data_IF_639532551138
#
_entry.id   IF_639532551138
#
_cell.length_a   1.000
_cell.length_b   1.000
_cell.length_c   1.000
_cell.angle_alpha   90.00
_cell.angle_beta   90.00
_cell.angle_gamma   90.00
#
_symmetry.space_group_name_H-M   'P 1'
#
loop_
_entity.id
_entity.type
_entity.pdbx_description
1 polymer ?
#
# COMPACT_ATOMS: atom_id res chain seq x y z
N UNK A 1 60.76 14.47 50.50
CA UNK A 1 59.57 15.30 50.73
C UNK A 1 59.18 15.52 48.81
N UNK A 2 59.97 15.66 47.87
CA UNK A 2 59.69 16.43 46.58
C UNK A 2 59.32 15.16 45.64
N UNK A 3 59.42 13.80 45.99
CA UNK A 3 58.75 12.74 44.63
C UNK A 3 57.40 12.59 45.18
N UNK A 4 56.76 12.45 46.58
CA UNK A 4 55.33 12.35 46.91
C UNK A 4 54.97 13.32 46.30
N UNK A 5 55.12 14.88 46.34
CA UNK A 5 54.73 15.30 45.53
C UNK A 5 54.21 15.21 44.06
N UNK A 6 55.13 14.86 43.32
CA UNK A 6 55.26 14.57 41.94
C UNK A 6 53.97 13.39 41.69
N UNK A 7 54.19 12.25 42.67
CA UNK A 7 53.57 10.92 42.54
C UNK A 7 51.83 11.84 42.98
N UNK A 8 51.76 12.59 43.36
CA UNK A 8 50.13 13.17 44.01
C UNK A 8 49.56 13.98 42.02
N UNK A 9 50.58 14.88 42.11
CA UNK A 9 50.39 15.56 40.52
C UNK A 9 50.25 14.77 39.86
N UNK A 10 50.92 13.65 39.68
CA UNK A 10 50.64 12.91 38.11
C UNK A 10 49.00 12.15 38.56
N UNK A 11 48.98 11.35 39.60
CA UNK A 11 47.04 10.84 40.04
C UNK A 11 46.30 11.78 39.76
N UNK A 12 46.36 12.71 39.90
CA UNK A 12 45.49 13.97 39.69
C UNK A 12 45.25 14.50 38.32
N UNK A 13 46.13 13.88 37.53
CA UNK A 13 46.40 14.75 36.30
C UNK A 13 45.97 13.44 35.53
N UNK A 14 45.83 12.22 35.85
CA UNK A 14 45.33 11.08 35.02
C UNK A 14 43.66 11.09 35.45
N UNK A 15 43.26 11.41 36.79
CA UNK A 15 41.92 11.45 37.04
C UNK A 15 41.23 12.33 36.40
N UNK A 16 41.98 13.48 35.96
CA UNK A 16 41.17 14.46 35.54
C UNK A 16 41.21 14.67 34.17
N UNK A 17 42.30 13.99 33.09
CA UNK A 17 42.26 13.23 31.98
C UNK A 17 40.78 12.15 31.75
N UNK A 18 40.67 11.00 32.67
CA UNK A 18 39.55 10.15 32.34
C UNK A 18 38.31 10.79 32.93
N UNK A 19 38.00 11.94 33.52
CA UNK A 19 36.86 12.56 33.88
C UNK A 19 36.47 13.46 32.77
N UNK A 20 37.31 14.08 32.10
CA UNK A 20 37.38 14.38 30.28
C UNK A 20 36.82 13.76 29.49
N UNK A 21 37.27 12.23 29.63
CA UNK A 21 36.92 11.55 28.63
C UNK A 21 35.28 10.91 28.82
N UNK A 22 35.30 10.74 30.19
CA UNK A 22 33.81 10.59 30.43
C UNK A 22 32.55 11.55 29.90
N UNK A 23 33.23 12.85 29.93
CA UNK A 23 32.52 13.78 29.40
C UNK A 23 32.19 14.09 27.99
N UNK A 24 32.92 13.63 26.79
CA UNK A 24 33.39 13.74 25.86
C UNK A 24 32.09 12.47 24.88
N UNK A 25 31.98 11.66 25.92
CA UNK A 25 31.03 10.40 25.86
C UNK A 25 29.77 10.48 25.87
N UNK A 26 29.05 12.06 26.43
CA UNK A 26 27.85 12.21 26.12
C UNK A 26 27.26 12.99 24.85
N UNK A 27 27.35 11.83 23.64
CA UNK A 27 27.00 12.12 22.10
C UNK A 27 25.33 11.84 22.59
N UNK A 28 24.95 13.07 23.05
CA UNK A 28 23.42 13.44 22.89
C UNK A 28 23.63 12.97 20.84
N UNK A 29 23.33 11.72 21.04
CA UNK A 29 22.36 11.92 19.83
C UNK A 29 21.03 12.73 19.72
N UNK A 30 21.63 13.61 18.56
CA UNK A 30 20.59 14.55 18.23
C UNK A 30 20.10 13.29 17.67
N UNK A 31 18.73 12.82 18.03
CA UNK A 31 17.67 12.19 17.45
C UNK A 31 17.07 13.33 16.47
N UNK A 32 17.75 13.13 15.33
CA UNK A 32 16.99 13.61 14.16
C UNK A 32 15.84 12.86 13.83
N UNK A 33 14.97 13.30 14.05
CA UNK A 33 13.00 12.65 14.67
C UNK A 33 13.52 12.13 13.08
N UNK A 34 13.65 10.94 13.18
CA UNK A 34 13.26 10.29 11.50
C UNK A 34 12.29 10.44 11.27
N UNK A 35 11.73 10.63 10.14
CA UNK A 35 9.80 10.49 9.94
C UNK A 35 9.57 9.42 10.50
N UNK A 36 8.40 9.13 11.66
CA UNK A 36 7.85 8.03 12.42
C UNK A 36 7.28 6.84 10.95
N UNK A 37 7.05 7.43 9.81
CA UNK A 37 5.88 6.93 8.83
C UNK A 37 6.72 6.55 7.36
N UNK A 38 6.99 5.28 7.07
CA UNK A 38 8.27 5.25 5.66
C UNK A 38 7.24 3.96 5.32
N UNK A 39 7.77 4.29 3.73
CA UNK A 39 7.62 2.96 3.02
C UNK A 39 6.05 2.87 2.56
N UNK A 40 5.17 4.13 2.26
CA UNK A 40 3.77 4.01 1.92
C UNK A 40 3.65 3.21 0.36
N UNK A 41 2.90 2.58 0.47
CA UNK A 41 2.43 1.62 -0.74
C UNK A 41 1.19 1.12 -0.89
N UNK A 42 0.36 1.23 -1.78
CA UNK A 42 -0.79 1.18 -2.49
C UNK A 42 -0.60 -0.18 -3.84
N UNK A 43 -1.81 -0.58 -4.21
CA UNK A 43 -2.09 -1.56 -4.70
C UNK A 43 -3.90 -1.53 -5.52
N UNK A 44 -3.83 -1.60 -6.23
CA UNK A 44 -5.49 -1.80 -7.09
C UNK A 44 -5.09 -3.46 -7.44
N UNK A 45 -5.64 -4.67 -6.78
CA UNK A 45 -5.51 -5.46 -7.19
C UNK A 45 -7.00 -6.01 -8.27
N UNK A 46 -6.24 -5.74 -9.16
CA UNK A 46 -7.82 -5.42 -10.02
C UNK A 46 -8.23 -6.74 -10.07
N UNK A 47 -7.93 -8.14 -10.53
CA UNK A 47 -8.15 -9.82 -10.69
C UNK A 47 -9.24 -10.31 -9.65
N UNK A 48 -9.18 -9.41 -8.32
CA UNK A 48 -9.88 -9.54 -7.09
C UNK A 48 -11.06 -8.42 -6.94
N UNK A 49 -10.56 -7.44 -7.53
CA UNK A 49 -11.25 -6.20 -6.94
C UNK A 49 -10.99 -5.84 -5.61
N UNK A 50 -9.82 -5.58 -5.19
CA UNK A 50 -9.70 -5.23 -4.26
C UNK A 50 -8.58 -3.95 -3.98
N UNK A 51 -8.86 -3.37 -3.10
CA UNK A 51 -7.48 -1.96 -2.67
C UNK A 51 -6.79 -2.61 -1.55
N UNK A 52 -5.50 -2.42 -1.60
CA UNK A 52 -4.56 -3.17 -0.87
C UNK A 52 -3.51 -1.51 -0.27
N UNK A 53 -3.99 -1.23 0.82
CA UNK A 53 -2.89 -0.21 1.37
C UNK A 53 -2.03 -1.14 2.50
N UNK A 54 -0.52 -0.34 2.44
CA UNK A 54 0.49 -0.97 3.52
C UNK A 54 1.67 0.46 4.18
N UNK A 55 1.85 0.64 4.41
CA UNK A 55 3.16 1.82 5.58
C UNK A 55 3.34 1.01 6.88
N UNK A 56 5.10 1.34 7.04
CA UNK A 56 5.82 0.99 8.00
C UNK A 56 5.68 2.39 8.63
N UNK A 57 5.37 1.95 10.16
CA UNK A 57 5.43 2.58 11.20
C UNK A 57 5.74 2.42 12.43
N UNK A 58 7.12 3.64 12.75
CA UNK A 58 7.69 3.52 14.40
C UNK A 58 6.60 2.99 15.08
N UNK A 59 6.66 2.10 15.91
CA UNK A 59 6.31 2.20 17.64
C UNK A 59 6.09 3.55 18.63
N UNK A 60 6.67 4.37 18.30
CA UNK A 60 7.16 5.40 19.31
C UNK A 60 7.44 6.47 18.97
N UNK A 61 6.76 7.78 18.83
CA UNK A 61 7.57 9.04 18.00
C UNK A 61 7.33 10.27 19.39
N UNK A 62 8.47 10.82 19.37
CA UNK A 62 8.79 11.78 20.37
C UNK A 62 8.10 11.36 21.93
N UNK A 63 8.62 10.24 22.54
CA UNK A 63 8.43 9.89 23.25
C UNK A 63 6.95 9.10 23.77
N UNK A 64 6.06 9.30 22.55
CA UNK A 64 4.76 9.16 22.74
C UNK A 64 4.29 7.30 21.84
N UNK A 65 3.89 6.65 23.15
CA UNK A 65 3.23 5.03 21.80
C UNK A 65 2.71 5.72 20.67
N UNK A 66 2.48 4.54 19.82
CA UNK A 66 1.70 5.03 18.25
C UNK A 66 0.42 3.91 19.08
N UNK A 67 -0.90 5.09 18.92
CA UNK A 67 -2.50 4.98 19.18
C UNK A 67 -3.03 4.20 17.64
N UNK A 68 -2.60 4.93 16.89
CA UNK A 68 -3.19 3.90 15.54
C UNK A 68 -2.67 4.05 14.32
N UNK A 69 -2.86 4.10 13.37
CA UNK A 69 -2.76 4.23 12.01
C UNK A 69 -4.07 3.72 11.08
N UNK A 70 -4.14 5.36 9.96
CA UNK A 70 -5.48 5.14 9.33
C UNK A 70 -4.74 5.62 8.15
N UNK A 71 -5.17 5.24 6.64
CA UNK A 71 -5.29 6.04 5.58
C UNK A 71 -6.39 7.09 5.24
N UNK A 72 -6.15 7.56 4.86
CA UNK A 72 -7.07 9.05 4.36
C UNK A 72 -7.11 8.76 2.84
N UNK A 73 -7.81 8.07 2.34
CA UNK A 73 -8.16 7.54 0.44
C UNK A 73 -9.05 8.64 -0.06
N UNK A 74 -8.65 9.51 -1.07
CA UNK A 74 -9.27 10.22 -2.12
C UNK A 74 -9.40 9.74 -3.13
N UNK A 75 -9.00 8.21 -4.17
CA UNK A 75 -9.06 8.16 -5.30
C UNK A 75 -8.80 8.55 -6.18
N UNK A 76 -9.24 8.96 -7.79
CA UNK A 76 -8.38 9.88 -8.64
C UNK A 76 -8.65 11.52 -8.36
N UNK A 77 -9.19 11.68 -6.74
CA UNK A 77 -10.02 13.07 -7.26
C UNK A 77 -9.72 13.68 -5.76
N UNK A 78 -8.71 14.34 -5.46
CA UNK A 78 -8.24 14.85 -4.43
C UNK A 78 -9.35 16.16 -3.42
N UNK A 79 -10.50 16.70 -4.62
CA UNK A 79 -11.99 17.45 -3.83
C UNK A 79 -12.84 16.48 -3.71
N UNK A 80 -12.47 15.01 -3.56
CA UNK A 80 -13.87 14.44 -3.14
C UNK A 80 -14.06 14.31 -1.99
N UNK A 81 -14.84 13.41 -1.48
CA UNK A 81 -15.00 13.07 0.54
C UNK A 81 -14.02 11.80 0.38
N UNK A 82 -13.09 11.92 1.11
CA UNK A 82 -12.54 10.68 1.94
C UNK A 82 -13.05 9.87 2.49
N UNK A 83 -12.24 8.99 2.21
CA UNK A 83 -12.42 7.55 2.93
C UNK A 83 -11.63 7.57 4.29
N UNK A 84 -12.24 7.02 5.12
CA UNK A 84 -10.34 6.62 6.51
C UNK A 84 -10.58 5.21 6.72
N UNK A 85 -9.84 4.88 6.20
CA UNK A 85 -9.75 2.92 6.48
C UNK A 85 -8.19 2.85 7.41
N UNK A 86 -8.55 2.54 8.23
CA UNK A 86 -7.78 1.89 9.52
C UNK A 86 -7.07 0.39 9.28
N UNK A 87 -5.65 0.95 9.46
CA UNK A 87 -4.66 0.00 9.13
C UNK A 87 -4.87 -0.83 10.35
N UNK A 88 -4.05 -2.04 10.14
CA UNK A 88 -3.71 -2.68 11.70
C UNK A 88 -2.69 -3.66 11.38
N UNK A 89 -1.19 -3.63 12.32
CA UNK A 89 -0.58 -4.86 11.83
C UNK A 89 -0.11 -6.00 13.27
N UNK A 90 -2.22 -6.91 13.08
CA UNK A 90 -1.93 -7.95 13.73
C UNK A 90 -2.39 -9.07 12.80
N UNK A 91 -1.68 -9.35 11.61
CA UNK A 91 -1.20 -10.60 10.47
C UNK A 91 -2.87 -10.80 9.88
N UNK A 92 -3.64 -9.99 9.97
CA UNK A 92 -5.43 -10.13 9.73
C UNK A 92 -5.65 -9.06 8.55
N UNK A 93 -6.79 -9.09 7.70
CA UNK A 93 -7.15 -8.56 7.10
C UNK A 93 -6.12 -7.30 5.76
N UNK A 94 -5.15 -8.12 5.43
CA UNK A 94 -4.48 -8.05 4.48
C UNK A 94 -2.85 -7.46 5.21
N UNK A 95 -2.77 -7.47 6.18
CA UNK A 95 -1.52 -7.98 7.09
C UNK A 95 -1.15 -8.99 7.43
N UNK A 96 -0.06 -9.35 6.97
CA UNK A 96 0.31 -10.86 6.92
C UNK A 96 1.42 -11.09 8.02
N UNK A 97 1.96 -10.20 8.40
CA UNK A 97 2.88 -10.56 9.85
C UNK A 97 2.87 -9.47 11.12
N UNK A 98 2.32 -10.39 11.83
CA UNK A 98 2.27 -9.08 13.55
C UNK A 98 2.82 -8.96 13.70
N UNK A 99 3.20 -7.79 14.26
CA UNK A 99 4.28 -7.10 14.98
C UNK A 99 4.99 -6.83 14.24
N UNK A 100 5.40 -6.80 13.23
CA UNK A 100 6.42 -6.07 11.77
C UNK A 100 6.51 -4.94 11.51
N UNK A 101 5.93 -3.84 12.38
CA UNK A 101 5.52 -2.11 11.91
C UNK A 101 5.39 -2.03 10.74
N UNK A 102 4.27 -2.96 9.94
CA UNK A 102 3.81 -2.40 8.67
C UNK A 102 3.03 -2.82 8.76
N UNK A 103 2.00 -1.79 8.89
CA UNK A 103 0.25 -1.85 9.62
C UNK A 103 -0.09 -1.80 7.84
N UNK A 104 -1.11 -2.37 7.82
CA UNK A 104 -1.84 -2.51 6.35
C UNK A 104 -3.29 -3.33 6.20
N UNK A 105 -3.85 -3.02 5.49
CA UNK A 105 -5.38 -3.22 4.83
C UNK A 105 -5.68 -3.99 3.33
N UNK A 106 -6.45 -4.86 3.25
CA UNK A 106 -7.13 -5.08 2.34
C UNK A 106 -8.48 -5.00 2.15
N UNK A 107 -8.83 -4.44 1.40
CA UNK A 107 -10.81 -3.78 1.13
C UNK A 107 -11.10 -4.24 -0.21
N UNK A 108 -12.64 -4.39 -0.10
CA UNK A 108 -13.14 -4.61 -1.35
C UNK A 108 -12.99 -3.23 -2.10
N UNK A 109 -13.03 -3.08 -3.18
CA UNK A 109 -13.19 -1.42 -4.02
C UNK A 109 -14.59 -1.47 -4.10
N UNK A 110 -15.73 -2.43 -4.19
CA UNK A 110 -17.37 -2.08 -3.96
C UNK A 110 -17.83 -2.26 -2.65
N UNK A 111 -16.71 -2.09 -1.64
CA UNK A 111 -17.39 -1.75 0.04
C UNK A 111 -18.11 -1.00 0.29
N UNK A 112 -19.57 -1.14 0.47
CA UNK A 112 -20.92 -0.85 0.97
C UNK A 112 -19.94 0.52 1.86
N UNK A 113 -20.10 1.78 0.99
CA UNK A 113 -20.03 3.21 2.08
C UNK A 113 -18.59 3.55 1.64
N UNK A 114 -17.82 3.18 0.83
CA UNK A 114 -16.96 3.50 0.03
C UNK A 114 -17.15 4.32 -1.17
N UNK A 115 -16.78 5.61 -0.52
CA UNK A 115 -17.14 6.75 -1.36
C UNK A 115 -15.97 6.99 -2.65
N UNK A 116 -15.20 6.37 -2.97
CA UNK A 116 -13.75 6.88 -3.75
C UNK A 116 -13.66 5.35 -4.24
N UNK A 117 -14.49 4.51 -5.07
CA UNK A 117 -13.86 3.31 -5.58
C UNK A 117 -13.10 3.73 -7.09
N UNK A 118 -12.90 2.28 -7.64
CA UNK A 118 -11.86 2.86 -8.81
C UNK A 118 -12.61 1.77 -9.67
N UNK A 119 -13.91 1.46 -9.86
CA UNK A 119 -14.97 1.09 -11.35
C UNK A 119 -14.29 2.03 -12.31
N UNK A 120 -14.09 1.30 -13.43
CA UNK A 120 -13.56 2.19 -14.69
C UNK A 120 -12.46 3.61 -14.22
N UNK A 121 -11.79 3.60 -12.89
CA UNK A 121 -11.25 5.00 -12.69
C UNK A 121 -9.45 4.86 -13.63
N UNK A 122 -9.00 5.63 -14.04
CA UNK A 122 -8.14 5.49 -15.20
C UNK A 122 -6.97 6.88 -13.73
N UNK A 123 -5.41 6.78 -14.23
CA UNK A 123 -5.14 7.35 -13.90
C UNK A 123 -4.41 7.33 -12.08
N UNK A 124 -4.28 8.56 -11.99
CA UNK A 124 -3.46 8.92 -10.48
C UNK A 124 -4.28 8.98 -9.03
N UNK A 125 -3.92 7.89 -8.17
CA UNK A 125 -4.91 7.90 -7.10
C UNK A 125 -4.35 8.88 -5.86
N UNK A 126 -4.47 9.02 -5.18
CA UNK A 126 -3.89 10.03 -3.98
C UNK A 126 -4.54 9.37 -2.30
N UNK A 127 -3.46 9.85 -1.57
CA UNK A 127 -3.66 9.39 -0.31
C UNK A 127 -2.91 9.72 0.69
N UNK A 128 -3.37 9.64 2.08
CA UNK A 128 -2.95 10.46 3.19
C UNK A 128 -2.39 8.93 4.02
N UNK A 129 -1.09 8.86 4.66
CA UNK A 129 -1.03 7.71 5.82
C UNK A 129 -1.16 9.37 7.19
N UNK A 130 -1.89 8.68 8.01
CA UNK A 130 -1.65 9.11 9.14
C UNK A 130 -1.85 8.57 10.42
N UNK A 131 -0.82 8.39 10.98
CA UNK A 131 -0.03 8.04 12.24
C UNK A 131 -0.18 8.88 13.38
N UNK A 132 -1.30 8.11 14.66
CA UNK A 132 -1.32 9.23 15.90
C UNK A 132 -0.70 8.59 17.03
N UNK A 133 0.13 9.64 17.99
CA UNK A 133 1.04 9.04 18.81
C UNK A 133 0.89 9.74 20.01
N UNK A 134 -0.56 9.61 20.78
CA UNK A 134 -1.00 10.68 21.72
C UNK A 134 -1.60 11.49 21.52
N UNK A 135 -1.30 12.81 21.75
CA UNK A 135 -1.80 13.91 21.35
C UNK A 135 -1.21 14.01 19.80
N UNK A 136 -0.03 13.71 18.98
CA UNK A 136 0.30 14.06 17.99
C UNK A 136 -0.02 13.33 16.83
N UNK A 137 0.01 13.56 15.67
CA UNK A 137 -0.01 13.50 14.62
C UNK A 137 0.73 13.74 13.45
N UNK A 138 1.14 12.49 12.83
CA UNK A 138 2.37 12.35 11.67
C UNK A 138 1.26 12.16 10.30
N UNK A 139 1.48 12.71 9.28
CA UNK A 139 0.73 12.11 8.05
C UNK A 139 1.76 12.19 6.86
N UNK A 140 1.80 11.54 5.85
CA UNK A 140 2.43 10.99 4.73
C UNK A 140 1.63 11.09 3.69
N UNK A 141 1.60 11.91 2.75
CA UNK A 141 1.12 12.11 1.89
C UNK A 141 1.79 11.18 0.09
N UNK A 142 0.82 10.18 -0.39
CA UNK A 142 1.18 9.45 -1.02
C UNK A 142 -0.03 9.64 -2.33
N UNK A 143 0.79 9.21 -3.66
CA UNK A 143 0.15 8.96 -4.54
C UNK A 143 0.94 8.19 -5.97
N UNK A 144 0.15 7.21 -6.67
CA UNK A 144 0.31 6.52 -7.52
C UNK A 144 -0.34 6.06 -8.59
N UNK A 145 0.38 5.86 -9.50
CA UNK A 145 -0.37 5.46 -11.20
C UNK A 145 -0.88 4.27 -10.70
N UNK A 146 -2.42 4.38 -11.22
CA UNK A 146 -2.93 2.66 -11.63
C UNK A 146 -2.58 1.68 -12.58
N UNK A 147 -1.82 2.57 -13.44
CA UNK A 147 -1.63 1.55 -14.78
C UNK A 147 -2.87 1.26 -15.55
N UNK A 148 -2.44 0.10 -16.18
CA UNK A 148 -3.18 -0.46 -17.31
C UNK A 148 -4.29 -0.90 -16.71
N UNK A 149 -5.77 -0.67 -16.76
CA UNK A 149 -7.23 -1.45 -16.46
C UNK A 149 -7.54 -2.72 -17.15
N UNK A 150 -7.63 -3.54 -16.58
CA UNK A 150 -7.67 -4.64 -16.98
C UNK A 150 -9.21 -4.86 -17.98
N UNK A 151 -9.52 -5.09 -19.09
CA UNK A 151 -10.54 -4.75 -20.12
C UNK A 151 -11.95 -6.54 -19.60
N UNK A 152 -12.87 -5.65 -19.59
CA UNK A 152 -14.25 -6.56 -19.76
C UNK A 152 -15.06 -7.21 -20.53
N UNK A 153 -15.81 -8.03 -20.41
CA UNK A 153 -16.58 -8.19 -21.90
C UNK A 153 -18.03 -8.20 -21.02
N UNK A 154 -18.58 -6.96 -21.70
CA UNK A 154 -20.37 -6.15 -20.91
C UNK A 154 -21.35 -7.48 -21.56
N UNK A 155 -21.04 -7.98 -22.68
CA UNK A 155 -22.26 -8.77 -23.21
C UNK A 155 -21.80 -9.47 -24.48
N UNK A 156 -22.24 -11.01 -24.65
CA UNK A 156 -21.96 -11.67 -25.16
C UNK A 156 -23.30 -12.13 -26.28
N UNK A 157 -23.71 -11.70 -27.59
CA UNK A 157 -24.60 -12.39 -28.10
C UNK A 157 -24.17 -13.48 -28.90
N UNK A 158 -24.89 -14.86 -28.62
CA UNK A 158 -24.53 -15.86 -29.91
C UNK A 158 -25.92 -16.46 -29.53
N UNK A 159 -25.66 -17.73 -30.54
CA UNK A 159 -27.15 -18.43 -30.92
C UNK A 159 -27.17 -19.28 -29.74
N UNK A 160 -27.98 -19.58 -28.85
CA UNK A 160 -27.96 -20.43 -28.10
C UNK A 160 -28.31 -22.08 -28.06
N UNK A 161 -28.70 -22.25 -29.47
CA UNK A 161 -28.68 -23.59 -30.07
C UNK A 161 -27.78 -23.75 -31.35
N UNK A 162 -27.11 -24.38 -32.00
CA UNK A 162 -26.07 -24.32 -33.11
C UNK A 162 -26.37 -25.96 -33.61
N UNK A 163 -27.55 -25.83 -34.38
CA UNK A 163 -27.16 -27.47 -35.23
C UNK A 163 -26.47 -27.61 -36.02
N UNK A 164 -25.73 -28.90 -36.05
CA UNK A 164 -24.67 -29.43 -36.32
C UNK A 164 -25.13 -29.81 -38.27
N UNK A 165 -25.20 -29.46 -38.60
CA UNK A 165 -25.72 -29.58 -40.48
C UNK A 165 -24.94 -31.30 -40.33
N UNK A 166 -26.05 -32.54 -40.94
CA UNK A 166 -26.45 -33.89 -40.95
C UNK A 166 -25.09 -34.07 -42.48
N UNK A 167 -24.56 -33.15 -43.34
CA UNK A 167 -24.09 -33.22 -44.30
C UNK A 167 -22.59 -32.76 -44.04
N UNK A 168 -22.11 -32.44 -45.29
CA UNK A 168 -20.30 -31.79 -44.96
C UNK A 168 -20.71 -30.21 -45.64
N UNK A 169 -22.02 -29.42 -45.52
CA UNK A 169 -22.07 -27.91 -45.40
C UNK A 169 -21.55 -27.75 -44.08
N UNK A 170 -20.66 -26.44 -44.92
CA UNK A 170 -20.87 -25.28 -43.59
C UNK A 170 -21.68 -24.29 -43.27
N UNK A 171 -21.85 -24.38 -41.36
CA UNK A 171 -22.90 -23.41 -40.86
C UNK A 171 -22.34 -22.27 -40.34
N UNK A 172 -22.55 -21.25 -40.98
CA UNK A 172 -21.67 -19.58 -40.33
C UNK A 172 -22.90 -19.22 -39.30
N UNK A 173 -22.11 -19.23 -37.95
CA UNK A 173 -22.57 -18.72 -36.98
C UNK A 173 -21.77 -17.65 -36.08
N UNK A 174 -23.10 -16.17 -35.55
CA UNK A 174 -22.23 -14.82 -35.70
C UNK A 174 -22.38 -14.98 -34.04
N UNK A 175 -21.02 -14.51 -33.69
CA UNK A 175 -20.56 -14.05 -32.18
C UNK A 175 -20.36 -13.18 -31.83
N UNK A 176 -20.35 -11.90 -30.91
CA UNK A 176 -20.77 -10.82 -31.26
C UNK A 176 -20.19 -10.64 -29.63
N UNK A 177 -19.33 -10.03 -29.07
CA UNK A 177 -18.81 -9.51 -27.71
C UNK A 177 -18.75 -7.72 -27.58
N UNK A 178 -19.46 -7.60 -26.78
CA UNK A 178 -18.99 -5.96 -26.70
C UNK A 178 -18.14 -6.30 -25.54
N UNK A 179 -17.06 -5.13 -25.55
CA UNK A 179 -15.84 -5.29 -25.09
C UNK A 179 -15.77 -3.65 -24.15
N UNK A 180 -15.50 -3.25 -23.34
CA UNK A 180 -14.85 -2.12 -22.37
C UNK A 180 -13.77 -2.40 -21.69
N UNK A 181 -13.32 -1.67 -21.67
CA UNK A 181 -11.77 -0.66 -21.42
C UNK A 181 -11.49 0.02 -20.84
N UNK A 182 -11.60 1.08 -19.65
CA UNK A 182 -11.06 2.71 -18.56
C UNK A 182 -10.51 3.19 -19.28
N UNK A 183 -8.93 2.65 -19.82
CA UNK A 183 -8.30 3.42 -20.06
C UNK A 183 -7.55 3.14 -22.06
N UNK A 184 -9.04 2.60 -22.75
CA UNK A 184 -9.14 2.65 -23.69
C UNK A 184 -8.89 1.61 -24.95
N UNK A 185 -9.52 1.48 -26.03
CA UNK A 185 -9.56 -0.07 -26.71
C UNK A 185 -8.22 -0.11 -26.97
N UNK A 186 -7.67 0.39 -27.56
CA UNK A 186 -6.21 0.46 -28.73
C UNK A 186 -5.13 -0.18 -27.73
N UNK A 187 -5.39 -1.14 -26.36
CA UNK A 187 -4.17 -1.87 -25.84
C UNK A 187 -5.23 -3.20 -25.92
N UNK A 188 -6.30 -3.38 -25.70
CA UNK A 188 -6.53 -4.83 -26.13
C UNK A 188 -5.79 -5.26 -27.55
N UNK A 189 -5.06 -6.52 -27.42
CA UNK A 189 -4.78 -7.33 -28.13
C UNK A 189 -5.46 -8.17 -29.01
N UNK A 190 -6.16 -8.88 -27.95
CA UNK A 190 -7.19 -9.84 -28.87
C UNK A 190 -8.47 -10.07 -27.87
N UNK A 191 -9.81 -10.82 -28.80
CA UNK A 191 -10.98 -11.01 -27.97
C UNK A 191 -11.05 -12.02 -28.50
N UNK A 192 -11.43 -13.06 -27.73
CA UNK A 192 -11.56 -14.48 -28.55
C UNK A 192 -12.48 -15.28 -27.55
N UNK A 193 -12.78 -16.47 -27.86
CA UNK A 193 -13.51 -17.41 -27.69
C UNK A 193 -13.45 -19.01 -27.24
N UNK A 194 -13.60 -19.62 -26.56
CA UNK A 194 -13.02 -21.40 -27.15
C UNK A 194 -14.17 -22.09 -26.67
N UNK A 195 -14.52 -22.98 -27.31
CA UNK A 195 -15.26 -23.80 -27.81
C UNK A 195 -14.96 -25.08 -27.23
N UNK A 196 -15.89 -25.40 -26.55
CA UNK A 196 -15.60 -27.22 -26.23
C UNK A 196 -16.70 -27.93 -26.59
N UNK A 197 -16.45 -29.35 -27.26
CA UNK A 197 -16.89 -30.24 -28.25
C UNK A 197 -17.32 -31.26 -26.27
N UNK A 198 -18.86 -31.11 -26.21
CA UNK A 198 -19.12 -32.35 -25.25
C UNK A 198 -20.17 -33.94 -26.13
N UNK A 199 -18.98 -35.18 -25.95
CA UNK A 199 -19.74 -35.74 -26.51
C UNK A 199 -20.81 -36.52 -25.72
N UNK A 200 -21.93 -36.59 -26.09
CA UNK A 200 -23.30 -36.77 -25.92
C UNK A 200 -23.59 -38.31 -25.82
#
# INVERSE_FOLDING_TARGET
MITKIKQRLNLLKNIFILALVYLACSDEKNQDSEDPILNPSFSFLQDVNKLYFSVTVGSVYQGNALDGVVVLWYGVNLGSQTDTISLNDLGTNGDIIMNDDIFSRKISNNLPGLKNDLTDATGRVYMEYVATFGSESVTLRDSVLIGNIIPRIESVVADTVIQRPSDATVSLHLIKAQVFDADGLDNIKWVGFTSYHVEG
#
